data_IF_768093453500
#
_entry.id   IF_768093453500
#
_cell.length_a   1.000
_cell.length_b   1.000
_cell.length_c   1.000
_cell.angle_alpha   90.00
_cell.angle_beta   90.00
_cell.angle_gamma   90.00
#
_symmetry.space_group_name_H-M   'P 1'
#
loop_
_entity.id
_entity.type
_entity.pdbx_description
1 polymer ?
#
# COMPACT_ATOMS: atom_id res chain seq x y z
N UNK A 1 -20.00 -2.61 -47.28
CA UNK A 1 -19.99 -2.11 -45.98
C UNK A 1 -19.09 -2.90 -45.06
N UNK A 2 -18.51 -2.46 -44.66
CA UNK A 2 -17.49 -3.00 -43.32
C UNK A 2 -17.95 -3.18 -41.99
N UNK A 3 -18.16 -4.07 -41.41
CA UNK A 3 -18.70 -4.17 -40.33
C UNK A 3 -17.71 -3.41 -38.75
N UNK A 4 -17.31 -2.47 -39.18
CA UNK A 4 -16.27 -1.84 -38.19
C UNK A 4 -16.33 0.05 -37.78
N UNK A 5 -17.46 -0.23 -37.65
CA UNK A 5 -17.61 1.05 -36.78
C UNK A 5 -19.10 0.84 -35.82
N UNK A 6 -18.97 -0.11 -34.94
CA UNK A 6 -19.72 0.23 -33.50
C UNK A 6 -18.22 1.02 -32.44
N UNK A 7 -18.31 2.05 -32.40
CA UNK A 7 -17.83 3.13 -31.65
C UNK A 7 -18.68 2.77 -30.24
N UNK A 8 -17.89 2.27 -29.49
CA UNK A 8 -19.30 2.30 -27.92
C UNK A 8 -18.85 3.71 -27.78
N UNK A 9 -20.14 4.34 -27.69
CA UNK A 9 -20.71 5.11 -26.87
C UNK A 9 -21.00 4.80 -25.51
N UNK A 10 -19.41 5.31 -24.92
CA UNK A 10 -19.22 4.58 -22.97
C UNK A 10 -20.66 5.95 -22.51
N UNK A 11 -21.56 5.29 -21.96
CA UNK A 11 -22.36 6.31 -21.53
C UNK A 11 -21.52 6.64 -20.37
N UNK A 12 -21.26 8.14 -20.30
CA UNK A 12 -20.55 8.45 -18.92
C UNK A 12 -20.71 8.36 -17.69
N UNK A 13 -22.11 7.38 -17.21
CA UNK A 13 -22.53 7.35 -16.20
C UNK A 13 -22.44 6.21 -16.33
N UNK A 14 -21.60 5.22 -17.05
CA UNK A 14 -21.07 3.81 -16.79
C UNK A 14 -19.58 3.86 -16.21
N UNK A 15 -20.05 3.38 -14.97
CA UNK A 15 -18.74 2.75 -14.03
C UNK A 15 -18.22 1.78 -14.99
N UNK A 16 -16.92 1.36 -14.88
CA UNK A 16 -16.23 0.25 -15.45
C UNK A 16 -16.26 -0.65 -14.60
N UNK A 17 -17.17 -1.30 -15.07
CA UNK A 17 -17.26 -2.68 -14.37
C UNK A 17 -16.36 -4.08 -15.11
N UNK A 18 -15.70 -4.31 -14.21
CA UNK A 18 -15.00 -5.82 -14.62
C UNK A 18 -16.02 -6.91 -14.77
N UNK A 19 -15.57 -7.44 -16.16
CA UNK A 19 -16.69 -8.68 -16.51
C UNK A 19 -16.67 -9.66 -15.13
N UNK A 20 -15.55 -10.12 -14.89
CA UNK A 20 -15.66 -10.83 -13.66
C UNK A 20 -15.80 -10.29 -12.27
N UNK A 21 -16.51 -11.27 -11.49
CA UNK A 21 -16.38 -10.12 -10.12
C UNK A 21 -15.13 -10.19 -9.73
N UNK A 22 -14.69 -8.84 -8.72
CA UNK A 22 -13.72 -8.73 -8.28
C UNK A 22 -13.41 -8.38 -6.67
N UNK A 23 -12.60 -8.82 -5.80
CA UNK A 23 -12.72 -8.27 -4.52
C UNK A 23 -11.54 -8.43 -3.30
N UNK A 24 -11.00 -8.55 -2.13
CA UNK A 24 -10.41 -7.91 -1.78
C UNK A 24 -10.22 -9.69 -0.88
N UNK A 25 -9.10 -10.39 -1.43
CA UNK A 25 -8.76 -11.72 -0.80
C UNK A 25 -7.91 -11.92 0.15
N UNK A 26 -7.16 -11.20 0.77
CA UNK A 26 -6.26 -10.43 2.19
C UNK A 26 -6.22 -9.30 1.97
N UNK A 27 -5.57 -9.40 3.36
CA UNK A 27 -4.55 -7.74 4.17
C UNK A 27 -3.78 -8.16 4.78
N UNK A 28 -3.24 -7.39 4.95
CA UNK A 28 -1.89 -7.35 6.08
C UNK A 28 -1.79 -5.59 6.19
N UNK A 29 -1.24 -5.70 7.40
CA UNK A 29 -0.77 -4.24 8.17
C UNK A 29 0.95 -4.11 8.67
N UNK A 30 1.69 -3.88 9.06
CA UNK A 30 2.99 -3.77 10.17
C UNK A 30 2.59 -2.46 10.86
N UNK A 31 2.87 -2.31 11.95
CA UNK A 31 2.95 -1.19 12.70
C UNK A 31 4.20 -0.83 13.30
N UNK A 32 5.06 -0.11 13.43
CA UNK A 32 6.40 0.24 14.13
C UNK A 32 5.65 0.04 15.64
N UNK A 33 6.86 -0.36 16.12
CA UNK A 33 6.99 -0.63 18.08
C UNK A 33 7.32 1.03 18.83
N UNK A 34 7.60 1.83 17.93
CA UNK A 34 8.37 3.09 18.68
C UNK A 34 6.41 4.28 18.88
N UNK A 35 6.63 4.36 20.27
CA UNK A 35 5.19 5.58 19.95
C UNK A 35 6.20 7.50 20.28
N UNK A 36 5.60 7.89 19.73
CA UNK A 36 5.29 9.54 19.96
C UNK A 36 4.24 9.97 20.26
N UNK A 37 4.16 9.86 21.90
CA UNK A 37 2.95 10.94 22.32
C UNK A 37 2.71 12.21 21.84
N UNK A 38 1.33 12.00 21.86
CA UNK A 38 0.79 13.67 20.91
C UNK A 38 1.32 15.07 22.03
N UNK A 39 1.66 14.70 23.04
CA UNK A 39 1.89 15.67 23.84
C UNK A 39 3.38 16.22 23.91
N UNK A 40 4.07 15.17 23.33
CA UNK A 40 5.16 15.71 22.89
C UNK A 40 5.35 16.51 21.55
N UNK A 41 4.13 16.21 20.88
CA UNK A 41 4.63 16.86 19.32
C UNK A 41 4.31 18.59 20.03
N UNK A 42 3.41 18.65 20.77
CA UNK A 42 2.68 19.42 21.05
C UNK A 42 3.41 20.77 22.15
N UNK A 43 4.11 20.18 22.52
CA UNK A 43 5.49 20.29 23.40
C UNK A 43 6.44 21.41 22.89
N UNK A 44 6.94 20.99 21.46
CA UNK A 44 7.11 21.31 20.55
C UNK A 44 7.55 22.57 20.04
N UNK A 45 6.04 22.04 19.57
CA UNK A 45 5.49 23.32 18.35
C UNK A 45 4.51 24.04 19.01
N UNK A 46 4.34 24.63 20.80
CA UNK A 46 4.16 25.06 21.28
C UNK A 46 2.49 25.41 21.25
N UNK A 47 1.69 24.34 20.84
CA UNK A 47 0.44 24.06 21.39
C UNK A 47 0.15 23.37 22.23
N UNK A 48 -0.92 22.66 22.96
CA UNK A 48 -1.93 22.17 23.34
C UNK A 48 -1.99 20.99 22.69
N UNK A 49 -2.23 19.83 23.81
CA UNK A 49 -2.61 18.38 23.53
C UNK A 49 -4.23 18.31 23.67
N UNK A 50 -5.26 19.36 24.10
CA UNK A 50 -6.63 18.72 24.10
C UNK A 50 -7.45 18.84 22.94
N UNK A 51 -7.87 18.15 23.16
CA UNK A 51 -8.84 17.73 21.80
C UNK A 51 -8.39 17.30 20.69
N UNK A 52 -7.25 16.97 20.30
CA UNK A 52 -6.54 16.13 19.33
C UNK A 52 -7.11 14.75 19.50
N UNK A 53 -7.74 14.52 17.81
CA UNK A 53 -8.12 12.88 17.81
C UNK A 53 -6.81 11.59 18.03
N UNK A 54 -6.10 12.26 18.47
CA UNK A 54 -4.88 10.76 18.25
C UNK A 54 -4.37 11.29 19.93
N UNK A 55 -3.87 9.82 20.67
CA UNK A 55 -3.18 10.22 21.82
C UNK A 55 -1.42 9.69 21.39
N UNK A 56 -1.33 9.07 20.69
CA UNK A 56 0.28 8.47 19.91
C UNK A 56 0.18 8.05 18.43
N UNK A 57 1.17 8.59 18.41
CA UNK A 57 1.52 8.33 16.65
C UNK A 57 2.80 6.94 16.61
N UNK A 58 2.50 6.31 16.02
CA UNK A 58 3.71 4.90 15.91
C UNK A 58 4.85 5.68 14.87
N UNK A 59 5.75 5.05 14.97
CA UNK A 59 7.25 5.62 14.89
C UNK A 59 8.11 4.81 13.98
N UNK A 60 8.64 4.69 12.77
CA UNK A 60 9.68 3.55 12.12
C UNK A 60 10.87 3.82 13.09
N UNK A 61 11.79 2.57 13.54
CA UNK A 61 12.71 2.71 14.11
C UNK A 61 13.91 2.83 12.83
N UNK A 62 15.31 2.80 13.57
CA UNK A 62 16.27 3.13 12.84
C UNK A 62 16.21 2.07 11.68
N UNK A 63 16.25 1.17 11.95
CA UNK A 63 16.33 0.10 10.86
C UNK A 63 14.81 -0.24 9.99
N UNK A 64 13.63 0.64 10.04
CA UNK A 64 12.35 0.22 9.47
C UNK A 64 12.46 1.53 8.56
N UNK A 65 11.57 1.71 7.40
CA UNK A 65 11.35 2.36 6.14
C UNK A 65 10.12 2.03 5.35
N UNK A 66 10.00 2.19 4.75
CA UNK A 66 8.37 2.14 3.87
C UNK A 66 8.97 0.77 3.22
N UNK A 67 9.74 0.50 2.99
CA UNK A 67 10.21 -0.76 2.07
C UNK A 67 10.24 -1.47 3.25
N UNK A 68 11.18 -1.71 3.81
CA UNK A 68 10.91 -3.19 5.04
C UNK A 68 9.40 -3.22 5.58
N UNK A 69 8.73 -2.19 6.65
CA UNK A 69 7.23 -2.24 6.73
C UNK A 69 6.76 -2.67 5.24
N UNK A 70 6.21 -2.46 4.39
CA UNK A 70 5.81 -2.84 3.43
C UNK A 70 5.95 -4.77 2.85
N UNK A 71 6.86 -4.87 3.11
CA UNK A 71 7.28 -6.48 2.76
C UNK A 71 6.78 -7.10 4.05
N UNK A 72 6.70 -6.74 5.05
CA UNK A 72 6.11 -7.03 6.94
C UNK A 72 4.68 -7.44 6.23
N UNK A 73 3.77 -6.44 6.14
CA UNK A 73 2.45 -6.08 5.80
C UNK A 73 2.11 -6.98 4.33
N UNK A 74 3.23 -7.09 3.26
CA UNK A 74 2.65 -7.99 2.56
C UNK A 74 2.71 -9.41 2.39
N UNK A 75 3.62 -9.34 3.34
CA UNK A 75 3.76 -10.90 3.58
C UNK A 75 2.39 -11.38 4.13
N UNK A 76 2.27 -10.64 5.48
CA UNK A 76 0.96 -10.79 6.14
C UNK A 76 -0.30 -11.19 5.69
N UNK A 77 -0.55 -10.31 4.34
CA UNK A 77 -1.73 -10.02 3.29
C UNK A 77 -1.16 -11.64 3.01
N UNK A 78 -0.42 -11.83 2.35
CA UNK A 78 -0.22 -13.18 1.46
C UNK A 78 -0.37 -14.83 2.50
N UNK A 79 0.31 -14.40 3.37
CA UNK A 79 -0.35 -15.67 4.47
C UNK A 79 -1.50 -15.38 4.74
N UNK A 80 -2.48 -14.20 4.96
CA UNK A 80 -4.04 -14.61 5.28
C UNK A 80 -5.04 -14.73 3.74
N UNK A 81 -4.13 -14.51 2.50
CA UNK A 81 -4.88 -14.95 1.34
C UNK A 81 -4.90 -16.25 1.37
N UNK A 82 -3.72 -17.17 1.32
CA UNK A 82 -3.03 -18.43 0.89
C UNK A 82 -2.85 -18.36 -0.14
N UNK A 83 -2.25 -17.93 -1.17
CA UNK A 83 -2.39 -17.53 -2.36
C UNK A 83 -0.27 -17.54 -2.40
N UNK A 84 0.11 -18.39 -3.92
CA UNK A 84 1.57 -18.21 -3.87
C UNK A 84 1.41 -16.43 -4.54
N UNK A 85 2.63 -15.89 -4.02
CA UNK A 85 3.25 -15.01 -4.41
C UNK A 85 3.42 -14.81 -5.76
N UNK A 86 4.23 -15.82 -6.74
CA UNK A 86 4.28 -16.09 -8.03
C UNK A 86 3.03 -15.67 -8.88
N UNK A 87 2.01 -16.00 -8.32
CA UNK A 87 0.50 -15.64 -8.92
C UNK A 87 0.35 -14.16 -8.91
N UNK A 88 0.82 -13.17 -8.04
CA UNK A 88 0.81 -11.98 -8.62
C UNK A 88 1.21 -11.71 -9.79
N UNK A 89 0.08 -10.20 -10.61
CA UNK A 89 0.32 -9.74 -11.21
C UNK A 89 0.82 -8.35 -11.62
N UNK A 90 1.05 -7.60 -10.43
CA UNK A 90 0.98 -6.41 -9.98
C UNK A 90 1.56 -6.31 -8.41
N UNK A 91 2.24 -5.37 -8.18
CA UNK A 91 2.74 -5.04 -6.88
C UNK A 91 3.10 -3.31 -6.93
N UNK A 92 2.38 -2.57 -6.15
CA UNK A 92 2.20 -1.44 -6.21
C UNK A 92 2.95 -0.90 -4.80
N UNK A 93 3.73 0.19 -4.69
CA UNK A 93 3.74 0.91 -3.06
C UNK A 93 3.13 2.37 -3.54
N UNK A 94 2.80 2.85 -2.67
CA UNK A 94 2.11 4.25 -2.41
C UNK A 94 2.59 5.09 -1.17
N UNK A 95 3.70 5.83 -1.13
CA UNK A 95 4.13 6.31 -0.31
C UNK A 95 5.32 7.83 -1.05
N UNK A 96 5.34 8.95 0.16
CA UNK A 96 5.84 9.84 0.50
C UNK A 96 6.95 10.04 0.87
N UNK A 97 7.51 8.82 1.49
CA UNK A 97 8.81 8.75 2.15
C UNK A 97 9.51 7.57 1.77
N UNK A 98 9.52 7.31 0.17
CA UNK A 98 10.34 6.38 -0.43
C UNK A 98 12.16 6.37 -0.01
N UNK A 99 12.73 5.46 0.41
CA UNK A 99 14.48 5.68 0.87
C UNK A 99 14.67 5.57 -0.54
N UNK A 100 14.40 5.78 -1.87
CA UNK A 100 15.45 5.53 -3.38
C UNK A 100 14.37 6.93 -4.12
N UNK A 101 15.31 7.85 -4.38
CA UNK A 101 14.70 8.55 -5.53
C UNK A 101 14.37 7.95 -7.08
N UNK A 102 15.15 7.29 -7.27
CA UNK A 102 15.20 6.64 -8.61
C UNK A 102 14.12 5.30 -8.67
N UNK A 103 14.50 4.34 -7.72
CA UNK A 103 14.46 2.70 -7.31
C UNK A 103 12.98 2.60 -6.98
N UNK A 104 12.60 2.38 -7.98
CA UNK A 104 11.06 2.02 -7.61
C UNK A 104 10.99 0.70 -6.26
N UNK A 105 10.29 1.29 -5.27
CA UNK A 105 9.70 0.35 -4.19
C UNK A 105 8.86 -0.73 -4.45
N UNK A 106 7.95 -0.41 -5.06
CA UNK A 106 7.24 -2.04 -5.98
C UNK A 106 8.43 -2.92 -6.49
N UNK A 107 9.20 -2.99 -7.33
CA UNK A 107 10.01 -3.82 -7.53
C UNK A 107 10.94 -4.58 -6.24
N UNK A 108 11.80 -3.65 -5.12
CA UNK A 108 12.18 -4.56 -4.14
C UNK A 108 10.97 -5.13 -3.08
N UNK A 109 10.11 -4.59 -2.58
CA UNK A 109 8.78 -5.70 -2.03
C UNK A 109 8.66 -6.66 -2.86
N UNK A 110 7.80 -6.45 -4.47
CA UNK A 110 7.99 -7.72 -5.03
C UNK A 110 8.95 -8.87 -4.73
N UNK A 111 10.34 -8.91 -5.36
CA UNK A 111 11.56 -9.54 -4.80
C UNK A 111 11.47 -9.87 -3.76
N UNK A 112 11.55 -9.02 -2.16
CA UNK A 112 11.28 -9.90 -1.22
C UNK A 112 10.26 -10.39 -0.52
N UNK A 113 9.14 -10.75 -1.27
CA UNK A 113 8.23 -11.41 -0.88
C UNK A 113 8.24 -12.68 -2.07
N UNK A 114 8.81 -12.91 -2.93
CA UNK A 114 9.49 -13.68 -3.93
C UNK A 114 8.14 -13.68 -4.61
N UNK A 115 7.49 -12.63 -5.23
CA UNK A 115 6.92 -12.74 -6.81
C UNK A 115 7.05 -12.70 -7.94
N UNK A 116 6.46 -12.90 -8.98
CA UNK A 116 7.26 -13.48 -10.22
C UNK A 116 7.78 -12.33 -10.84
N UNK A 117 9.16 -12.31 -11.55
CA UNK A 117 9.74 -10.93 -12.55
C UNK A 117 8.50 -10.81 -13.48
N UNK A 118 7.68 -11.31 -13.87
CA UNK A 118 6.59 -10.87 -14.69
C UNK A 118 5.65 -10.37 -14.23
N UNK A 119 5.97 -8.90 -13.24
CA UNK A 119 4.83 -8.56 -12.79
C UNK A 119 4.96 -6.76 -13.35
#
# INVERSE_FOLDING_TARGET
>A
MTEHEQIHQTDPNLLLKPKNKVGIIGYGAYVPRYRLPAKEVARIWGGNDEGLPIVEKAVAGLDEDVITMSIEAARNALKRAAIDPQELRAVWVGSESHPYAVKPSGTVVAEAIGASTNI
#
